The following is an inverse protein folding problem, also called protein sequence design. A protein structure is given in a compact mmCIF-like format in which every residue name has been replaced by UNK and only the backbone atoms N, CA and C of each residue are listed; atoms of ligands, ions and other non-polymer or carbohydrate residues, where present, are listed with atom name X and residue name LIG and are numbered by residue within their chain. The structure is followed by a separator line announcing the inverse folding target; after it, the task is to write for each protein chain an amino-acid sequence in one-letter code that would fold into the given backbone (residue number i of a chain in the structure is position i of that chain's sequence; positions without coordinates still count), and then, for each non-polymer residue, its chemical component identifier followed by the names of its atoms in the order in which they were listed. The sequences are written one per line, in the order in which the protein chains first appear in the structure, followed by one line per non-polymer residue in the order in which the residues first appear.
data_IF_831804077046
#
_entry.id   IF_831804077046
#
_cell.length_a   1.000
_cell.length_b   1.000
_cell.length_c   1.000
_cell.angle_alpha   90.00
_cell.angle_beta   90.00
_cell.angle_gamma   90.00
#
_symmetry.space_group_name_H-M   'P 1'
#
loop_
_entity.id
_entity.type
_entity.pdbx_description
1 polymer ?
#
# COMPACT_ATOMS: atom_id res chain seq x y z
N UNK A 1 -19.92 13.98 -5.35
CA UNK A 1 -19.66 12.45 -6.80
C UNK A 1 -18.46 11.52 -5.09
N UNK A 2 -19.18 11.41 -4.31
CA UNK A 2 -19.11 10.77 -3.05
C UNK A 2 -20.00 9.75 -2.15
N UNK A 3 -21.14 9.37 -3.15
CA UNK A 3 -22.16 8.43 -2.59
C UNK A 3 -21.64 7.56 -1.58
N UNK A 4 -20.87 7.02 -1.27
CA UNK A 4 -19.98 5.69 -0.96
C UNK A 4 -19.85 6.38 0.83
N UNK A 5 -19.13 7.51 1.42
CA UNK A 5 -19.02 7.77 1.98
C UNK A 5 -19.77 9.30 2.84
N UNK A 6 -20.71 9.85 1.73
CA UNK A 6 -21.98 10.68 1.96
C UNK A 6 -21.17 11.59 2.77
N UNK A 7 -20.00 12.28 2.20
CA UNK A 7 -19.15 13.84 2.73
C UNK A 7 -19.70 14.52 2.39
N UNK A 8 -20.19 15.42 3.39
CA UNK A 8 -21.04 16.81 3.08
C UNK A 8 -19.48 17.75 3.28
N UNK A 9 -19.62 18.91 2.28
CA UNK A 9 -18.17 20.29 1.98
C UNK A 9 -18.06 20.75 3.23
N UNK A 10 -18.92 20.64 4.50
CA UNK A 10 -18.85 21.34 5.62
C UNK A 10 -17.41 21.07 6.09
N UNK A 11 -16.61 22.23 6.37
CA UNK A 11 -15.35 22.71 7.28
C UNK A 11 -15.26 22.75 8.54
N UNK A 12 -16.65 22.27 8.82
CA UNK A 12 -16.71 21.90 10.62
C UNK A 12 -16.44 20.48 10.79
N UNK A 13 -15.33 20.07 11.89
CA UNK A 13 -15.48 18.50 12.18
C UNK A 13 -16.80 18.24 13.21
N UNK A 14 -17.92 17.68 12.09
CA UNK A 14 -19.14 17.40 12.95
C UNK A 14 -19.16 15.85 12.69
N UNK A 15 -19.36 15.10 13.30
CA UNK A 15 -19.68 13.68 13.66
C UNK A 15 -21.05 13.67 13.34
N UNK A 16 -21.22 13.33 11.97
CA UNK A 16 -22.25 13.38 11.13
C UNK A 16 -22.92 11.71 11.41
N UNK A 17 -24.00 11.90 11.13
CA UNK A 17 -25.10 10.05 10.87
C UNK A 17 -24.15 9.37 10.96
N UNK A 18 -24.63 8.08 11.83
CA UNK A 18 -23.62 6.66 11.36
C UNK A 18 -24.27 6.39 10.60
N UNK A 19 -23.45 5.87 9.46
CA UNK A 19 -23.91 5.38 8.06
C UNK A 19 -23.50 3.90 8.30
N UNK A 20 -25.23 3.39 8.30
CA UNK A 20 -25.67 1.42 8.46
C UNK A 20 -25.50 0.37 7.68
N UNK A 21 -24.55 1.14 6.43
CA UNK A 21 -24.18 0.15 5.73
C UNK A 21 -22.69 0.32 5.87
N UNK A 22 -21.60 1.00 5.95
CA UNK A 22 -20.36 1.02 6.74
C UNK A 22 -20.25 0.14 7.60
N UNK A 23 -21.40 0.63 9.51
CA UNK A 23 -21.35 -0.24 9.79
C UNK A 23 -21.69 -2.03 9.66
N UNK A 24 -22.63 -2.15 8.78
CA UNK A 24 -22.65 -3.62 8.60
C UNK A 24 -21.15 -4.44 7.72
N UNK A 25 -20.72 -3.48 7.11
CA UNK A 25 -19.65 -4.04 5.93
C UNK A 25 -18.35 -4.23 7.52
N UNK A 26 -18.25 -2.93 8.28
CA UNK A 26 -17.39 -3.72 9.32
C UNK A 26 -17.19 -4.26 10.16
N UNK A 27 -18.82 -4.74 10.65
CA UNK A 27 -19.13 -5.88 11.18
C UNK A 27 -19.17 -6.91 10.51
N UNK A 28 -19.62 -7.21 9.51
CA UNK A 28 -19.50 -7.84 8.57
C UNK A 28 -17.46 -8.89 8.69
N UNK A 29 -16.26 -7.52 8.23
CA UNK A 29 -15.31 -7.84 8.84
C UNK A 29 -14.36 -8.37 9.93
N UNK A 30 -14.70 -7.81 10.78
CA UNK A 30 -14.47 -8.24 12.28
C UNK A 30 -15.14 -9.31 12.66
N UNK A 31 -16.22 -9.70 12.00
CA UNK A 31 -16.83 -11.14 12.23
C UNK A 31 -15.91 -12.14 11.82
N UNK A 32 -15.66 -12.30 10.24
CA UNK A 32 -14.83 -13.18 9.54
C UNK A 32 -13.46 -13.08 10.00
N UNK A 33 -12.85 -11.82 10.61
CA UNK A 33 -11.21 -12.30 11.19
C UNK A 33 -11.66 -12.84 12.62
N UNK A 34 -12.54 -12.65 13.06
CA UNK A 34 -12.94 -13.39 14.56
C UNK A 34 -12.77 -15.00 14.35
N UNK A 35 -13.57 -15.12 13.43
CA UNK A 35 -13.94 -16.73 12.79
C UNK A 35 -12.58 -17.16 11.98
N UNK A 36 -11.93 -16.58 11.57
CA UNK A 36 -10.29 -17.15 11.24
C UNK A 36 -9.46 -17.45 11.94
N UNK A 37 -9.37 -16.17 12.81
CA UNK A 37 -8.61 -16.41 14.14
C UNK A 37 -8.83 -17.68 14.96
N UNK A 38 -10.27 -17.78 15.08
CA UNK A 38 -10.74 -19.17 16.17
C UNK A 38 -10.40 -20.33 14.89
N UNK A 39 -10.20 -20.53 14.15
CA UNK A 39 -9.98 -21.86 13.38
C UNK A 39 -8.67 -22.49 13.51
N UNK A 40 -8.51 -23.35 13.40
CA UNK A 40 -7.55 -24.53 13.76
C UNK A 40 -6.61 -24.00 12.63
N UNK A 41 -4.91 -23.71 12.95
CA UNK A 41 -4.07 -23.73 12.44
C UNK A 41 -3.25 -24.20 10.95
N UNK A 42 -3.94 -25.13 11.01
CA UNK A 42 -3.66 -26.28 10.21
C UNK A 42 -5.01 -26.50 8.60
N UNK A 43 -5.81 -25.88 9.37
CA UNK A 43 -6.35 -25.76 7.63
C UNK A 43 -6.46 -24.08 7.11
N UNK A 44 -5.94 -23.41 7.83
CA UNK A 44 -5.23 -21.71 7.66
C UNK A 44 -4.02 -21.32 6.88
N UNK A 45 -3.43 -22.64 6.43
CA UNK A 45 -1.81 -22.28 5.94
C UNK A 45 -2.27 -21.82 4.20
N UNK A 46 -3.41 -22.90 3.74
CA UNK A 46 -3.78 -22.88 2.95
C UNK A 46 -4.56 -21.63 1.92
N UNK A 47 -5.24 -21.19 2.93
CA UNK A 47 -5.92 -19.72 2.55
C UNK A 47 -4.73 -18.56 2.45
N UNK A 48 -4.07 -18.71 3.88
CA UNK A 48 -2.87 -18.14 3.72
C UNK A 48 -1.90 -17.90 2.64
N UNK A 49 -1.64 -19.00 1.95
CA UNK A 49 -1.05 -18.81 0.58
C UNK A 49 -1.87 -18.38 -0.51
N UNK A 50 -2.78 -18.58 -0.75
CA UNK A 50 -3.63 -18.15 -1.56
C UNK A 50 -3.92 -16.14 -1.28
N UNK A 51 -3.92 -15.74 -0.40
CA UNK A 51 -4.20 -14.72 0.23
C UNK A 51 -3.07 -13.96 0.18
N UNK A 52 -1.29 -14.61 0.15
CA UNK A 52 -0.20 -13.82 -0.21
C UNK A 52 -0.18 -13.98 -1.48
N UNK A 53 -0.50 -15.11 -2.25
CA UNK A 53 -0.06 -14.92 -3.72
C UNK A 53 -0.81 -14.23 -4.75
N UNK A 54 -1.87 -13.99 -4.66
CA UNK A 54 -2.84 -13.61 -5.19
C UNK A 54 -3.04 -12.20 -5.32
N UNK A 55 -2.38 -11.17 -4.80
CA UNK A 55 -1.66 -10.21 -4.83
C UNK A 55 -1.06 -9.75 -6.01
N UNK A 56 0.30 -10.80 -5.72
CA UNK A 56 1.10 -11.08 -6.80
C UNK A 56 1.06 -11.02 -8.37
N UNK A 57 -0.37 -12.01 -8.27
CA UNK A 57 -0.81 -12.06 -9.99
C UNK A 57 -1.59 -11.10 -10.31
N UNK A 58 -2.23 -10.46 -9.62
CA UNK A 58 -3.19 -8.94 -9.74
C UNK A 58 -2.19 -8.07 -10.25
N UNK A 59 -1.05 -7.76 -9.24
CA UNK A 59 -0.16 -6.95 -9.62
C UNK A 59 1.25 -7.66 -11.00
N UNK A 60 1.29 -8.72 -10.93
CA UNK A 60 1.98 -8.56 -12.36
C UNK A 60 1.20 -8.84 -13.42
N UNK A 61 -0.37 -8.87 -13.59
CA UNK A 61 -1.18 -8.75 -14.78
C UNK A 61 -1.14 -7.08 -14.99
N UNK A 62 -1.41 -6.32 -13.89
CA UNK A 62 -1.50 -4.54 -13.74
C UNK A 62 -0.14 -4.37 -14.35
N UNK A 63 1.24 -4.83 -14.23
CA UNK A 63 2.61 -4.27 -14.52
C UNK A 63 2.48 -4.58 -16.38
N UNK A 64 1.87 -6.01 -16.59
CA UNK A 64 1.67 -5.95 -17.96
C UNK A 64 0.84 -5.39 -18.82
N UNK A 65 -0.47 -4.33 -17.66
CA UNK A 65 -1.16 -3.93 -18.73
C UNK A 65 -0.82 -2.29 -19.23
N UNK A 66 0.02 -2.20 -17.69
CA UNK A 66 1.16 -0.69 -17.91
C UNK A 66 1.97 -0.73 -18.81
N UNK A 67 2.75 -1.61 -19.31
CA UNK A 67 3.49 -1.61 -19.74
C UNK A 67 2.96 -1.51 -21.28
N UNK A 68 1.83 -1.22 -21.93
CA UNK A 68 1.34 -1.19 -23.04
C UNK A 68 1.13 0.77 -22.70
N UNK A 69 0.88 1.41 -21.64
CA UNK A 69 0.42 2.43 -22.17
C UNK A 69 1.36 3.71 -22.40
N UNK A 70 1.12 4.84 -23.04
CA UNK A 70 2.27 5.65 -23.67
C UNK A 70 3.40 6.20 -23.02
N UNK A 71 3.21 5.48 -21.47
CA UNK A 71 4.95 5.81 -21.04
C UNK A 71 4.58 7.19 -19.84
N UNK A 72 3.60 8.06 -20.16
CA UNK A 72 3.90 8.95 -19.81
C UNK A 72 4.19 9.02 -17.82
N UNK A 73 3.42 7.96 -17.70
CA UNK A 73 3.57 8.20 -15.49
C UNK A 73 4.87 7.17 -14.95
N UNK A 74 5.67 6.92 -15.97
CA UNK A 74 7.13 6.21 -15.66
C UNK A 74 7.91 7.30 -15.24
N UNK A 75 7.65 8.77 -16.45
CA UNK A 75 8.54 9.87 -16.07
C UNK A 75 7.96 11.07 -14.94
N UNK A 76 6.80 10.67 -14.66
CA UNK A 76 6.32 11.43 -13.66
C UNK A 76 7.18 10.38 -12.18
N UNK A 77 7.13 9.66 -12.30
CA UNK A 77 7.63 8.47 -11.23
C UNK A 77 9.38 7.93 -10.61
N UNK A 78 9.62 8.34 -11.65
CA UNK A 78 10.87 7.80 -11.82
C UNK A 78 11.80 9.23 -12.10
N UNK A 79 11.44 9.95 -13.00
CA UNK A 79 11.86 11.47 -13.65
C UNK A 79 12.32 12.60 -13.09
N UNK A 80 11.66 12.90 -12.36
CA UNK A 80 11.74 14.27 -11.33
C UNK A 80 12.40 13.95 -9.90
N UNK A 81 13.86 13.49 -10.18
CA UNK A 81 14.68 13.41 -8.64
C UNK A 81 14.82 14.95 -8.62
N UNK A 82 14.96 15.07 -7.07
CA UNK A 82 14.94 16.97 -6.36
C UNK A 82 16.37 16.42 -5.57
N UNK A 83 17.39 16.17 -5.88
CA UNK A 83 18.94 15.66 -5.25
C UNK A 83 18.59 16.65 -3.83
N UNK A 84 18.81 18.24 -4.53
CA UNK A 84 18.79 19.13 -3.29
C UNK A 84 17.79 19.01 -1.95
N UNK A 85 16.76 18.99 -2.59
CA UNK A 85 15.33 18.19 -1.38
C UNK A 85 16.21 16.89 -0.74
N UNK A 86 16.74 16.19 -1.46
CA UNK A 86 17.42 15.04 -0.46
C UNK A 86 18.11 15.08 0.27
N UNK A 87 19.19 16.29 -0.11
CA UNK A 87 19.89 16.46 0.70
C UNK A 87 20.36 17.42 1.76
N UNK A 88 18.85 18.35 2.20
CA UNK A 88 18.73 19.06 2.86
C UNK A 88 17.38 18.78 4.03
N UNK A 89 16.29 18.19 3.28
CA UNK A 89 14.83 18.11 3.65
C UNK A 89 15.28 16.98 4.71
N UNK A 90 15.40 17.50 6.53
CA UNK A 90 15.22 16.42 7.11
C UNK A 90 13.58 15.34 7.23
N UNK A 91 12.68 16.44 6.90
CA UNK A 91 11.21 15.74 7.83
C UNK A 91 10.55 14.98 5.83
N UNK A 92 11.67 15.08 4.57
CA UNK A 92 11.89 13.99 3.73
C UNK A 92 12.24 12.86 4.38
N UNK A 93 13.30 12.61 5.31
CA UNK A 93 14.74 11.39 5.96
C UNK A 93 13.32 10.83 6.74
N UNK A 94 12.83 11.69 7.51
CA UNK A 94 11.89 11.24 8.80
C UNK A 94 10.80 10.50 7.54
N UNK A 95 10.06 10.88 7.33
CA UNK A 95 8.99 10.40 6.41
C UNK A 95 8.64 9.30 6.17
N UNK A 96 10.30 9.48 5.19
CA UNK A 96 10.40 8.15 4.67
C UNK A 96 10.56 6.85 5.42
N UNK A 97 11.58 7.11 6.92
CA UNK A 97 11.66 6.27 7.78
C UNK A 97 10.57 5.59 8.15
N UNK A 98 9.87 6.30 8.86
CA UNK A 98 8.78 6.22 9.35
C UNK A 98 7.53 5.21 8.45
N UNK A 99 7.84 5.76 6.52
CA UNK A 99 7.02 4.62 6.20
C UNK A 99 7.64 3.67 5.80
N UNK A 100 8.49 3.14 6.36
CA UNK A 100 9.59 1.81 5.89
C UNK A 100 9.45 0.92 7.15
N UNK A 101 8.87 1.55 8.40
CA UNK A 101 9.13 1.28 10.13
C UNK A 101 7.34 0.66 10.08
N UNK A 102 6.45 1.43 9.10
CA UNK A 102 4.93 1.20 9.01
C UNK A 102 4.90 -0.25 7.91
N UNK A 103 5.66 0.12 6.83
CA UNK A 103 5.27 -0.80 5.78
C UNK A 103 5.86 -2.29 6.30
N UNK A 104 7.22 -2.57 6.85
CA UNK A 104 7.68 -3.86 7.22
C UNK A 104 6.98 -4.21 8.61
N UNK A 105 6.73 -3.30 9.50
CA UNK A 105 5.83 -3.74 10.65
C UNK A 105 6.72 -4.24 11.73
N UNK A 106 7.58 -3.52 11.55
CA UNK A 106 8.60 -3.29 12.82
C UNK A 106 8.06 -3.32 13.92
N UNK A 107 8.37 -3.76 15.45
CA UNK A 107 8.38 -3.06 16.29
C UNK A 107 6.39 -3.60 16.88
N UNK A 108 5.91 -4.05 15.81
CA UNK A 108 4.19 -4.52 16.46
C UNK A 108 4.26 -5.50 16.91
N UNK A 109 5.42 -6.43 17.64
CA UNK A 109 5.29 -7.63 18.23
C UNK A 109 4.65 -8.90 17.33
N UNK A 110 4.00 -8.66 16.05
CA UNK A 110 3.60 -9.61 15.23
C UNK A 110 5.04 -10.56 14.40
N UNK A 111 5.39 -10.22 13.82
CA UNK A 111 6.65 -10.89 13.22
C UNK A 111 7.26 -11.71 14.81
N UNK A 112 7.61 -11.05 15.82
CA UNK A 112 8.02 -11.87 17.01
C UNK A 112 7.48 -12.60 17.09
N UNK A 113 6.16 -13.06 17.44
CA UNK A 113 5.27 -13.49 17.45
C UNK A 113 5.70 -14.98 16.62
N UNK A 114 5.95 -14.88 15.32
CA UNK A 114 5.58 -15.70 14.11
C UNK A 114 7.19 -16.02 14.43
N UNK A 115 8.01 -15.18 14.38
CA UNK A 115 9.51 -15.98 15.00
C UNK A 115 9.76 -16.83 16.15
N UNK A 116 8.83 -16.83 16.69
CA UNK A 116 9.04 -17.35 18.10
C UNK A 116 8.49 -19.13 17.76
N UNK A 117 7.78 -19.22 17.00
CA UNK A 117 7.27 -20.60 16.51
C UNK A 117 8.42 -21.40 15.58
N UNK A 118 9.41 -20.48 15.12
CA UNK A 118 10.47 -21.00 14.19
C UNK A 118 11.43 -21.69 14.77
N UNK A 119 12.24 -23.14 14.01
CA UNK A 119 12.86 -23.76 14.42
C UNK A 119 14.40 -23.40 14.68
N UNK A 120 15.06 -23.56 15.65
CA UNK A 120 16.54 -23.16 16.20
C UNK A 120 17.92 -23.01 15.42
N UNK A 121 17.46 -23.94 14.17
CA UNK A 121 17.88 -23.74 12.95
C UNK A 121 17.86 -23.24 11.83
N UNK A 122 17.12 -22.59 12.03
CA UNK A 122 16.22 -21.37 10.53
C UNK A 122 17.52 -20.13 10.77
N UNK A 123 17.89 -20.23 9.34
CA UNK A 123 18.38 -18.62 9.15
C UNK A 123 17.59 -17.26 8.81
N UNK A 124 17.20 -16.93 10.63
CA UNK A 124 16.84 -15.48 10.90
C UNK A 124 17.32 -14.71 10.40
N UNK A 125 18.83 -14.58 10.11
CA UNK A 125 19.66 -13.35 9.10
C UNK A 125 19.26 -13.44 7.71
N UNK A 126 18.95 -14.53 6.85
CA UNK A 126 18.93 -14.39 5.71
C UNK A 126 17.02 -13.97 5.48
N UNK A 127 16.29 -14.49 6.96
CA UNK A 127 14.65 -13.87 6.25
C UNK A 127 14.78 -12.30 6.73
N UNK A 128 15.44 -12.12 7.63
CA UNK A 128 15.19 -10.49 8.37
C UNK A 128 16.37 -9.72 6.56
N UNK A 129 16.64 -10.30 5.89
CA UNK A 129 17.46 -9.19 4.84
C UNK A 129 16.44 -9.22 3.64
N UNK A 130 15.90 -10.41 3.28
CA UNK A 130 15.14 -11.03 2.20
C UNK A 130 13.53 -10.24 2.51
N UNK A 131 12.78 -10.18 3.68
CA UNK A 131 11.66 -9.87 3.62
C UNK A 131 11.27 -8.57 3.70
N UNK A 132 12.54 -7.39 4.10
CA UNK A 132 12.10 -6.27 4.19
C UNK A 132 12.68 -5.84 2.24
N UNK A 133 14.04 -6.46 1.77
CA UNK A 133 14.47 -6.35 0.14
C UNK A 133 12.72 -6.65 -0.80
N UNK A 134 12.22 -7.96 -0.49
CA UNK A 134 10.63 -8.19 -1.41
C UNK A 134 9.39 -7.06 -0.90
N UNK A 135 9.73 -6.39 0.26
CA UNK A 135 8.60 -5.75 0.27
C UNK A 135 8.78 -4.33 -0.10
N UNK A 136 10.07 -3.49 -0.02
CA UNK A 136 10.66 -2.75 -0.62
C UNK A 136 10.32 -2.93 -2.55
N UNK A 137 10.93 -3.91 -3.25
CA UNK A 137 10.38 -4.33 -4.61
C UNK A 137 9.32 -4.41 -5.00
N UNK A 138 8.82 -4.95 -4.23
CA UNK A 138 6.76 -4.82 -4.50
C UNK A 138 6.61 -3.28 -3.95
N UNK A 139 6.71 -2.91 -3.28
CA UNK A 139 6.41 -1.58 -3.39
C UNK A 139 6.73 -0.60 -4.41
N UNK A 140 8.19 -0.52 -5.13
CA UNK A 140 7.86 0.04 -6.06
C UNK A 140 7.76 -0.11 -7.34
N UNK A 141 6.95 -1.41 -7.87
CA UNK A 141 6.51 -2.37 -8.74
C UNK A 141 5.05 -1.19 -8.38
N UNK A 142 4.55 -1.61 -7.65
CA UNK A 142 2.99 -0.98 -6.83
C UNK A 142 3.10 0.05 -7.55
N UNK A 143 4.21 1.27 -6.62
CA UNK A 143 4.00 2.74 -7.02
C UNK A 143 4.24 2.99 -9.29
N UNK A 144 4.95 2.04 -9.35
CA UNK A 144 4.98 2.51 -11.09
C UNK A 144 4.01 2.11 -11.66
N UNK A 145 3.23 0.97 -11.10
CA UNK A 145 1.84 0.82 -12.27
C UNK A 145 0.87 1.71 -11.72
N UNK A 146 1.19 2.56 -10.72
CA UNK A 146 0.04 3.52 -9.94
C UNK A 146 0.23 4.45 -10.68
N UNK A 147 0.89 5.35 -11.03
CA UNK A 147 1.61 6.67 -11.19
C UNK A 147 1.69 6.61 -13.14
N UNK A 148 1.89 5.43 -13.61
CA UNK A 148 1.52 4.96 -14.95
C UNK A 148 -0.28 4.77 -15.38
N UNK A 149 -0.97 4.11 -14.55
CA UNK A 149 -2.35 4.26 -14.64
C UNK A 149 -3.17 5.89 -14.40
N UNK A 150 -1.85 6.73 -13.13
CA UNK A 150 -2.64 7.73 -13.41
C UNK A 150 -1.95 8.73 -14.40
N UNK A 151 -1.24 8.60 -14.71
CA UNK A 151 -0.63 9.73 -16.00
C UNK A 151 -1.31 9.13 -17.30
N UNK A 152 -2.09 8.36 -17.25
CA UNK A 152 -2.60 7.38 -18.60
C UNK A 152 -4.09 8.53 -17.89
N UNK A 153 -4.60 8.57 -17.15
CA UNK A 153 -5.93 8.84 -16.73
C UNK A 153 -6.15 10.47 -17.18
N UNK A 154 -4.78 10.81 -16.93
CA UNK A 154 -4.65 12.54 -16.91
C UNK A 154 -4.87 12.92 -18.27
N UNK A 155 -4.14 12.13 -19.34
CA UNK A 155 -4.47 12.62 -20.73
C UNK A 155 -5.87 12.01 -20.99
N UNK A 156 -6.26 10.92 -20.75
CA UNK A 156 -7.04 10.57 -21.40
C UNK A 156 -8.67 12.02 -21.23
N UNK A 157 -8.48 12.02 -19.30
CA UNK A 157 -9.60 12.47 -19.51
C UNK A 157 -9.69 14.27 -19.23
N UNK A 158 -7.92 15.06 -19.76
CA UNK A 158 -7.78 16.51 -19.21
C UNK A 158 -7.98 17.32 -18.32
N UNK A 159 -7.72 16.09 -17.30
CA UNK A 159 -8.06 16.85 -16.11
C UNK A 159 -6.80 17.38 -15.69
N UNK A 160 -6.79 18.64 -15.99
CA UNK A 160 -5.60 19.43 -15.77
C UNK A 160 -5.05 19.78 -14.32
N UNK A 161 -6.43 19.12 -13.08
CA UNK A 161 -6.24 19.20 -11.48
C UNK A 161 -5.06 18.55 -11.17
N UNK A 162 -5.60 17.12 -11.61
CA UNK A 162 -4.42 16.01 -11.44
C UNK A 162 -3.13 15.95 -11.30
N UNK A 163 -2.90 16.41 -12.72
CA UNK A 163 -0.97 17.01 -13.00
C UNK A 163 -0.66 17.42 -11.52
N UNK A 164 -1.20 18.93 -11.06
CA UNK A 164 -0.58 19.92 -10.16
C UNK A 164 -0.72 18.73 -8.98
N UNK A 165 -1.71 17.79 -8.64
CA UNK A 165 -1.97 16.87 -7.31
C UNK A 165 -0.74 15.98 -7.37
N UNK A 166 -0.28 15.66 -8.46
CA UNK A 166 0.36 14.47 -8.30
C UNK A 166 1.93 15.14 -8.35
N UNK A 167 1.99 16.50 -9.13
CA UNK A 167 3.56 17.08 -8.79
C UNK A 167 3.83 17.61 -7.18
N UNK A 168 2.53 18.02 -6.87
CA UNK A 168 2.48 18.20 -5.21
C UNK A 168 3.18 17.31 -4.30
N UNK A 169 2.24 16.32 -4.98
CA UNK A 169 2.58 14.85 -3.92
C UNK A 169 3.71 14.24 -3.94
N UNK A 170 4.60 14.66 -5.33
CA UNK A 170 6.10 14.38 -5.42
C UNK A 170 6.99 15.65 -5.21
N UNK A 171 6.59 16.45 -5.10
CA UNK A 171 7.05 17.36 -4.07
C UNK A 171 6.69 17.78 -2.78
N UNK A 172 5.66 17.88 -2.13
CA UNK A 172 6.28 17.18 -0.73
C UNK A 172 6.50 16.00 -0.22
#
# INVERSE_FOLDING_TARGET
RYGLLNMNDSSKLELGSLQPHLLLCMAIVWIVLALCLSAKLKNNERILTFIVIFPYIVLGLMLLVVLQLPGHGLQAYIGKMNITRLASDYELWKAASIEVLYSTGIGFGGITTIASYNTLKQNSLRDGVLAPMLNGATSFIAGLIMFCVLGDMVIKKKIKVTLNLIYNFCLR
#
